data_IF_680115465929
#
_entry.id   IF_680115465929
#
_cell.length_a   1.000
_cell.length_b   1.000
_cell.length_c   1.000
_cell.angle_alpha   90.00
_cell.angle_beta   90.00
_cell.angle_gamma   90.00
#
_symmetry.space_group_name_H-M   'P 1'
#
loop_
_entity.id
_entity.type
_entity.pdbx_description
1 polymer ?
#
# COMPACT_ATOMS: atom_id res chain seq x y z
N UNK A 1 5.24 12.42 -12.23
CA UNK A 1 5.15 12.77 -10.93
C UNK A 1 6.55 12.34 -9.94
N UNK A 2 7.59 13.15 -9.36
CA UNK A 2 9.06 13.11 -9.00
C UNK A 2 8.59 12.80 -7.06
N UNK A 3 8.88 11.50 -7.12
CA UNK A 3 8.78 10.39 -5.98
C UNK A 3 9.81 10.99 -4.46
N UNK A 4 9.93 11.96 -3.74
CA UNK A 4 11.11 12.25 -3.15
C UNK A 4 11.24 11.02 -2.26
N UNK A 5 12.54 10.92 -1.81
CA UNK A 5 13.46 9.11 -1.35
C UNK A 5 13.11 8.83 0.06
N UNK A 6 12.02 9.84 0.13
CA UNK A 6 11.50 9.09 1.72
C UNK A 6 10.19 9.46 2.18
N UNK A 7 9.49 9.64 1.15
CA UNK A 7 8.10 9.62 0.74
C UNK A 7 7.25 8.29 0.94
N UNK A 8 5.84 7.79 1.80
CA UNK A 8 5.39 6.92 1.28
C UNK A 8 4.54 7.10 0.57
N UNK A 9 4.42 6.35 -0.47
CA UNK A 9 3.41 5.91 -1.20
C UNK A 9 2.18 4.70 -1.49
N UNK A 10 1.45 4.98 -2.20
CA UNK A 10 0.18 3.92 -2.36
C UNK A 10 0.14 3.98 -4.14
N UNK A 11 0.88 2.46 -4.14
CA UNK A 11 0.85 1.96 -5.50
C UNK A 11 -0.22 1.20 -5.81
N UNK A 12 -1.35 1.76 -7.04
CA UNK A 12 -2.08 0.42 -7.59
C UNK A 12 -1.74 0.35 -9.04
N UNK A 13 -1.96 -1.23 -9.19
CA UNK A 13 -1.26 -1.99 -10.07
C UNK A 13 -1.58 -3.44 -10.19
N UNK A 14 -0.72 -3.67 -11.57
CA UNK A 14 -0.82 -5.38 -11.68
C UNK A 14 0.17 -5.77 -11.24
N UNK A 15 0.17 -6.93 -10.79
CA UNK A 15 1.52 -7.69 -10.64
C UNK A 15 1.77 -8.77 -11.93
N UNK A 16 3.62 -8.11 -12.30
CA UNK A 16 3.38 -9.42 -13.57
C UNK A 16 4.13 -10.33 -13.54
N UNK A 17 4.61 -11.18 -14.59
CA UNK A 17 5.29 -12.22 -14.55
C UNK A 17 6.83 -12.64 -13.89
N UNK A 18 7.18 -10.97 -13.76
CA UNK A 18 8.74 -10.77 -12.84
C UNK A 18 8.63 -10.74 -11.33
N UNK A 19 7.01 -10.46 -11.13
CA UNK A 19 6.56 -9.97 -9.40
C UNK A 19 7.42 -8.06 -9.59
N UNK A 20 6.64 -7.47 -10.69
CA UNK A 20 7.21 -6.12 -10.99
C UNK A 20 5.31 -5.66 -10.86
N UNK A 21 5.28 -4.21 -9.97
CA UNK A 21 4.04 -4.00 -9.94
C UNK A 21 4.29 -2.94 -10.96
N UNK A 22 3.77 -3.10 -12.30
CA UNK A 22 2.83 -2.26 -13.20
C UNK A 22 2.24 -1.19 -13.25
N UNK A 23 2.61 -0.37 -12.36
CA UNK A 23 1.74 0.93 -11.66
C UNK A 23 0.87 1.62 -12.60
N UNK A 24 -0.70 1.91 -12.61
CA UNK A 24 -1.90 2.30 -12.99
C UNK A 24 -1.38 3.15 -12.27
N UNK A 25 -1.71 3.47 -11.67
CA UNK A 25 -1.96 4.60 -10.32
C UNK A 25 -0.73 4.90 -9.25
N UNK A 26 -1.03 6.02 -8.94
CA UNK A 26 0.12 6.17 -7.38
C UNK A 26 -0.47 7.54 -6.52
N UNK A 27 -0.99 7.36 -5.32
CA UNK A 27 -1.03 8.42 -4.26
C UNK A 27 -0.29 8.25 -3.13
N UNK A 28 0.30 9.78 -3.43
CA UNK A 28 1.74 10.62 -2.33
C UNK A 28 0.52 10.90 -1.14
N UNK A 29 1.12 10.06 -0.42
CA UNK A 29 0.64 10.42 1.25
C UNK A 29 1.11 11.78 1.48
N UNK A 30 0.55 12.75 1.83
CA UNK A 30 0.65 14.47 2.18
C UNK A 30 1.76 14.35 3.87
N UNK A 31 2.97 14.83 3.77
CA UNK A 31 3.66 14.82 5.19
C UNK A 31 3.52 14.68 6.46
N UNK A 32 2.54 15.12 6.57
CA UNK A 32 1.61 14.90 7.65
C UNK A 32 1.27 13.31 8.26
N UNK A 33 0.59 13.05 6.98
CA UNK A 33 0.24 11.54 7.06
C UNK A 33 1.52 10.62 7.75
N UNK A 34 2.54 10.97 6.68
CA UNK A 34 3.76 10.08 6.41
C UNK A 34 4.84 9.98 8.26
N UNK A 35 4.23 11.24 8.60
CA UNK A 35 5.63 11.52 9.21
C UNK A 35 5.81 10.58 10.97
N UNK A 36 4.58 9.87 10.95
CA UNK A 36 4.43 8.42 12.01
C UNK A 36 3.82 7.60 11.71
N UNK A 37 3.45 7.72 10.17
CA UNK A 37 2.86 5.87 9.73
C UNK A 37 3.75 4.97 10.11
N UNK A 38 3.16 3.81 10.71
CA UNK A 38 3.93 2.58 11.19
C UNK A 38 3.74 1.38 9.62
N UNK A 39 4.72 1.25 9.62
CA UNK A 39 4.99 0.50 8.79
C UNK A 39 4.83 -1.11 8.81
N UNK A 40 5.42 -1.38 10.32
CA UNK A 40 4.90 -2.31 10.68
C UNK A 40 3.64 -3.02 11.16
N UNK A 41 2.47 -2.01 11.70
CA UNK A 41 1.95 -2.11 12.02
C UNK A 41 1.17 -1.99 10.98
N UNK A 42 1.32 -1.20 10.02
CA UNK A 42 0.41 -1.69 8.66
C UNK A 42 0.38 -2.98 7.79
N UNK A 43 1.74 -3.54 7.90
CA UNK A 43 2.20 -4.49 7.31
C UNK A 43 1.51 -5.86 8.27
N UNK A 44 1.40 -5.65 9.62
CA UNK A 44 0.58 -6.85 10.62
C UNK A 44 -1.27 -6.42 10.16
N UNK A 45 -1.61 -5.36 9.53
CA UNK A 45 -2.73 -5.16 9.27
C UNK A 45 -2.87 -6.16 8.22
N UNK A 46 -2.34 -5.94 7.06
CA UNK A 46 -2.66 -6.49 5.88
C UNK A 46 -2.24 -8.06 6.09
N UNK A 47 -1.48 -8.36 6.63
CA UNK A 47 -1.20 -9.76 7.26
C UNK A 47 -2.74 -10.60 7.81
N UNK A 48 -3.50 -9.38 8.52
CA UNK A 48 -4.69 -10.09 9.18
C UNK A 48 -5.75 -9.85 8.39
N UNK A 49 -5.65 -9.22 7.00
CA UNK A 49 -6.76 -9.37 6.11
C UNK A 49 -6.33 -10.56 5.21
N UNK A 50 -5.60 -11.36 4.81
CA UNK A 50 -5.33 -12.48 4.61
C UNK A 50 -5.61 -13.34 5.59
N UNK A 51 -4.99 -13.69 7.18
CA UNK A 51 -6.03 -14.38 7.28
C UNK A 51 -7.20 -14.37 7.69
N UNK A 52 -8.07 -13.49 7.66
CA UNK A 52 -9.91 -13.16 8.28
C UNK A 52 -10.33 -12.81 7.15
N UNK A 53 -10.55 -13.17 6.02
CA UNK A 53 -10.93 -12.24 4.34
C UNK A 53 -12.05 -12.76 4.65
N UNK A 54 -13.25 -13.11 5.06
CA UNK A 54 -14.75 -13.42 5.85
C UNK A 54 -15.06 -11.71 6.47
N UNK A 55 -13.91 -11.87 7.36
CA UNK A 55 -14.36 -10.37 8.26
C UNK A 55 -13.72 -8.78 7.70
N UNK A 56 -13.09 -9.23 6.67
CA UNK A 56 -12.65 -7.87 5.67
C UNK A 56 -13.71 -8.25 4.60
N UNK A 57 -14.82 -7.27 4.58
CA UNK A 57 -16.01 -7.18 3.51
C UNK A 57 -15.23 -6.39 2.22
N UNK A 58 -14.63 -7.33 1.22
CA UNK A 58 -14.14 -6.64 -0.10
C UNK A 58 -15.52 -6.79 -1.17
N UNK A 59 -16.02 -5.62 -0.65
CA UNK A 59 -17.27 -5.29 -1.61
C UNK A 59 -16.57 -3.84 -2.09
N UNK A 60 -15.87 -4.29 -3.30
CA UNK A 60 -15.23 -3.38 -4.33
C UNK A 60 -16.34 -3.60 -5.42
#
# INVERSE_FOLDING_TARGET
VAVDAGSIIEVLGNVDNRNQIICDSVITFEPEQTANFDMDMYNQAVLLFQHYPQDYLVNL
#
